data_IF_268138023494
#
_entry.id   IF_268138023494
#
_cell.length_a   1.000
_cell.length_b   1.000
_cell.length_c   1.000
_cell.angle_alpha   90.00
_cell.angle_beta   90.00
_cell.angle_gamma   90.00
#
_symmetry.space_group_name_H-M   'P 1'
#
loop_
_entity.id
_entity.type
_entity.pdbx_description
1 polymer ?
#
# COMPACT_ATOMS: atom_id res chain seq x y z
N UNK A 1 9.12 -32.86 14.01
CA UNK A 1 10.07 -31.48 13.43
C UNK A 1 9.23 -30.48 13.10
N UNK A 2 9.66 -29.05 13.41
CA UNK A 2 8.12 -28.10 13.52
C UNK A 2 8.48 -28.14 11.72
N UNK A 3 7.57 -28.14 10.76
CA UNK A 3 7.62 -27.47 9.23
C UNK A 3 7.88 -26.06 8.91
N UNK A 4 9.62 -25.75 8.39
CA UNK A 4 9.72 -24.56 8.49
C UNK A 4 8.74 -23.92 7.76
N UNK A 5 8.57 -22.45 8.81
CA UNK A 5 7.91 -21.36 8.31
C UNK A 5 7.93 -21.07 7.08
N UNK A 6 7.27 -21.41 5.76
CA UNK A 6 8.04 -20.84 4.57
C UNK A 6 7.61 -19.10 4.49
N UNK A 7 8.48 -18.53 4.42
CA UNK A 7 8.49 -16.66 4.60
C UNK A 7 7.48 -15.87 3.63
N UNK A 8 6.83 -16.73 2.48
CA UNK A 8 6.23 -16.67 1.49
C UNK A 8 5.14 -17.63 1.43
N UNK A 9 4.10 -17.03 0.58
CA UNK A 9 3.04 -18.24 0.08
C UNK A 9 3.41 -19.05 -1.50
N UNK A 10 3.11 -19.85 -1.72
CA UNK A 10 3.22 -20.26 -3.16
C UNK A 10 4.76 -21.49 -3.08
N UNK A 11 4.47 -21.90 -4.39
CA UNK A 11 6.10 -22.73 -4.23
C UNK A 11 7.66 -22.30 -4.69
N UNK A 12 7.79 -20.97 -4.85
CA UNK A 12 8.55 -20.39 -5.25
C UNK A 12 8.33 -18.87 -3.91
N UNK A 13 10.11 -17.97 -3.88
CA UNK A 13 10.01 -17.35 -3.34
C UNK A 13 9.69 -16.18 -4.32
N UNK A 14 8.88 -14.83 -4.21
CA UNK A 14 8.34 -13.46 -4.97
C UNK A 14 10.24 -13.24 -5.25
N UNK A 15 9.96 -12.73 -6.78
CA UNK A 15 11.27 -12.68 -7.39
C UNK A 15 11.10 -10.73 -6.51
N UNK A 16 10.47 -10.28 -5.62
CA UNK A 16 10.45 -8.83 -5.06
C UNK A 16 10.86 -9.19 -3.62
N UNK A 17 11.19 -8.22 -2.96
CA UNK A 17 11.69 -8.46 -1.45
C UNK A 17 9.79 -8.26 -1.01
N UNK A 18 9.39 -8.52 -0.21
CA UNK A 18 8.71 -8.82 0.77
C UNK A 18 8.50 -6.96 1.15
N UNK A 19 6.69 -6.26 0.75
CA UNK A 19 6.65 -5.41 1.03
C UNK A 19 6.97 -4.43 2.42
N UNK A 20 7.21 -3.20 1.90
CA UNK A 20 6.77 -2.13 1.42
C UNK A 20 8.05 -1.81 0.05
N UNK A 21 7.46 -1.76 -0.97
CA UNK A 21 8.00 -1.39 -2.01
C UNK A 21 8.50 -0.17 -2.71
N UNK A 22 8.95 0.15 -3.55
CA UNK A 22 8.99 1.42 -4.20
C UNK A 22 7.59 2.10 -4.54
N UNK A 23 7.51 3.06 -4.59
CA UNK A 23 6.27 4.03 -5.04
C UNK A 23 6.63 4.42 -6.59
N UNK A 24 5.85 4.03 -7.42
CA UNK A 24 5.92 3.94 -8.76
C UNK A 24 5.36 5.75 -8.92
N UNK A 25 5.95 6.55 -10.10
CA UNK A 25 5.75 7.43 -10.13
C UNK A 25 4.27 7.86 -11.11
N UNK A 26 3.66 8.59 -9.93
CA UNK A 26 2.07 8.97 -10.80
C UNK A 26 2.00 10.28 -12.17
N UNK A 27 1.32 10.02 -12.97
CA UNK A 27 1.50 11.61 -13.20
C UNK A 27 0.07 11.99 -13.00
N UNK A 28 0.41 13.67 -12.59
CA UNK A 28 -0.67 14.20 -12.27
C UNK A 28 -1.85 14.59 -12.64
N UNK A 29 -2.20 14.12 -14.31
CA UNK A 29 -3.19 14.29 -14.87
C UNK A 29 -3.77 13.23 -15.29
N UNK A 30 -3.62 11.90 -14.06
CA UNK A 30 -3.95 10.50 -14.82
C UNK A 30 -4.04 9.89 -13.10
N UNK A 31 -4.61 11.00 -12.23
CA UNK A 31 -4.94 10.28 -10.44
C UNK A 31 -5.79 9.44 -10.13
N UNK A 32 -7.40 9.80 -11.40
CA UNK A 32 -8.44 9.17 -11.09
C UNK A 32 -7.68 7.71 -11.35
N UNK A 33 -6.83 7.23 -12.34
CA UNK A 33 -6.20 6.18 -12.74
C UNK A 33 -5.69 5.43 -11.95
N UNK A 34 -5.13 5.98 -10.83
CA UNK A 34 -4.15 5.22 -9.95
C UNK A 34 -5.76 4.44 -9.18
N UNK A 35 -5.32 3.16 -8.80
CA UNK A 35 -5.72 2.57 -7.49
C UNK A 35 -5.41 2.13 -6.36
N UNK A 36 -6.36 2.35 -5.21
CA UNK A 36 -6.22 2.64 -4.19
C UNK A 36 -6.17 0.99 -3.47
N UNK A 37 -5.43 1.17 -2.94
CA UNK A 37 -5.13 -0.55 -1.86
C UNK A 37 -6.55 -0.58 -0.86
N UNK A 38 -7.32 -1.61 -1.15
CA UNK A 38 -8.01 -2.09 0.04
C UNK A 38 -8.32 -2.16 1.37
N UNK A 39 -6.93 -2.65 1.79
CA UNK A 39 -6.34 -3.50 2.68
C UNK A 39 -5.34 -1.85 3.59
N UNK A 40 -3.71 -2.44 2.86
CA UNK A 40 -2.99 -1.57 3.37
C UNK A 40 -2.08 -0.91 2.50
N UNK A 41 -1.58 0.52 2.40
CA UNK A 41 -0.72 0.63 1.11
C UNK A 41 0.51 1.03 1.76
N UNK A 42 1.24 0.47 1.49
CA UNK A 42 3.08 0.57 1.74
C UNK A 42 3.46 0.81 0.65
N UNK A 43 4.56 2.18 0.77
CA UNK A 43 5.70 2.68 0.18
C UNK A 43 7.42 2.71 0.93
N UNK A 44 7.66 3.17 -0.26
CA UNK A 44 9.11 2.77 0.22
C UNK A 44 9.88 4.21 -0.64
N UNK A 45 10.50 5.55 -0.11
CA UNK A 45 11.20 6.79 -0.94
C UNK A 45 11.91 7.22 -0.17
N UNK A 46 13.10 7.37 -0.56
CA UNK A 46 14.72 7.53 -0.46
C UNK A 46 14.86 6.42 1.02
N UNK A 47 15.04 7.59 2.21
CA UNK A 47 14.97 6.55 3.70
C UNK A 47 13.26 6.78 4.36
N UNK A 48 12.59 7.01 3.86
CA UNK A 48 10.99 6.98 4.58
C UNK A 48 10.54 5.28 3.70
N UNK A 49 9.67 4.93 4.97
CA UNK A 49 8.55 4.06 4.12
C UNK A 49 7.43 4.44 5.17
N UNK A 50 6.44 4.59 4.47
CA UNK A 50 4.96 4.59 4.43
C UNK A 50 4.29 3.61 4.62
N UNK A 51 3.67 3.26 5.81
CA UNK A 51 2.80 2.17 5.90
C UNK A 51 0.98 2.90 6.11
N UNK A 52 -0.09 2.38 5.65
CA UNK A 52 -1.28 3.45 5.68
C UNK A 52 -2.13 2.41 5.27
N UNK A 53 -3.06 2.51 6.45
CA UNK A 53 -4.08 1.55 6.77
C UNK A 53 -5.44 2.03 6.78
N UNK A 54 -6.45 1.89 6.28
CA UNK A 54 -7.75 2.20 6.53
C UNK A 54 -8.84 1.41 7.80
N UNK A 55 -9.43 2.15 8.98
CA UNK A 55 -9.29 0.98 9.75
C UNK A 55 -10.93 1.62 9.83
N UNK A 56 -11.50 0.51 9.68
CA UNK A 56 -13.25 0.46 9.99
C UNK A 56 -13.47 0.31 11.56
N UNK A 57 -14.12 1.06 11.71
CA UNK A 57 -14.70 1.48 13.02
C UNK A 57 -15.50 0.20 13.65
N UNK A 58 -15.62 -0.03 15.02
CA UNK A 58 -16.48 -1.19 15.61
C UNK A 58 -18.04 -1.55 14.66
N UNK A 59 -18.56 -0.72 14.89
CA UNK A 59 -19.76 -0.42 14.17
C UNK A 59 -20.18 -1.13 12.71
N UNK A 60 -19.34 -0.59 12.05
CA UNK A 60 -19.51 -1.43 10.48
C UNK A 60 -18.48 -2.75 10.07
N UNK A 61 -17.84 -2.97 11.24
CA UNK A 61 -17.32 -4.75 11.50
C UNK A 61 -18.73 -5.39 11.89
N UNK A 62 -18.70 -5.00 13.20
CA UNK A 62 -20.51 -5.38 14.05
C UNK A 62 -21.45 -6.08 12.63
N UNK A 63 -21.71 -4.61 12.12
CA UNK A 63 -22.68 -4.81 11.07
C UNK A 63 -22.60 -5.57 9.48
N UNK A 64 -20.80 -5.79 9.40
CA UNK A 64 -20.44 -6.32 8.05
C UNK A 64 -20.92 -5.40 7.25
N UNK A 65 -20.67 -4.12 7.74
CA UNK A 65 -20.87 -3.18 6.13
C UNK A 65 -19.82 -3.01 4.96
N UNK A 66 -19.81 -3.16 3.71
CA UNK A 66 -18.56 -3.72 3.15
C UNK A 66 -17.66 -1.98 3.43
N UNK A 67 -16.18 -2.15 3.02
CA UNK A 67 -15.62 -1.02 3.19
C UNK A 67 -15.76 -0.14 2.74
N UNK A 68 -15.69 1.36 2.44
CA UNK A 68 -16.39 2.49 2.49
C UNK A 68 -15.65 3.42 2.40
N UNK A 69 -13.84 3.74 2.80
CA UNK A 69 -13.19 4.25 2.84
C UNK A 69 -11.98 3.92 2.46
N UNK A 70 -11.56 4.37 1.21
CA UNK A 70 -10.39 4.34 0.33
C UNK A 70 -9.07 5.56 0.47
N UNK A 71 -8.10 4.83 0.43
CA UNK A 71 -6.66 5.35 1.05
C UNK A 71 -6.04 5.39 -0.18
N UNK A 72 -5.53 7.06 -0.77
CA UNK A 72 -4.58 6.81 -2.16
C UNK A 72 -3.57 7.20 -1.72
N UNK A 73 -2.78 6.57 -1.98
CA UNK A 73 -0.75 6.79 -1.46
C UNK A 73 -0.49 7.14 -3.16
N UNK A 74 0.00 8.49 -3.80
CA UNK A 74 0.33 8.55 -4.85
C UNK A 74 2.29 9.58 -4.84
N UNK A 75 3.24 9.05 -6.02
CA UNK A 75 4.38 10.40 -5.72
C UNK A 75 4.40 10.96 -6.86
N UNK A 76 5.07 11.96 -6.91
CA UNK A 76 4.90 12.43 -8.37
C UNK A 76 6.60 13.11 -7.76
N UNK A 77 7.35 13.34 -9.44
CA UNK A 77 8.19 13.54 -9.48
C UNK A 77 9.74 12.71 -9.30
N UNK A 78 10.44 13.00 -8.90
CA UNK A 78 11.80 12.36 -8.03
C UNK A 78 12.69 12.92 -7.24
N UNK A 79 13.87 12.46 -7.05
CA UNK A 79 14.59 12.47 -5.77
C UNK A 79 14.02 13.37 -4.70
N UNK A 80 14.89 14.45 -4.39
CA UNK A 80 14.64 15.26 -3.68
C UNK A 80 13.17 16.42 -3.92
N UNK A 81 12.91 16.80 -5.11
CA UNK A 81 11.78 17.39 -5.51
C UNK A 81 10.52 16.53 -5.92
N UNK A 82 10.49 14.84 -4.83
CA UNK A 82 9.06 14.41 -4.78
C UNK A 82 8.08 14.59 -4.04
N UNK A 83 6.80 14.33 -4.37
CA UNK A 83 6.03 14.64 -3.46
C UNK A 83 5.27 13.36 -3.01
N UNK A 84 5.52 12.75 -2.00
CA UNK A 84 4.04 11.99 -1.70
C UNK A 84 2.87 12.77 -1.04
N UNK A 85 2.06 12.42 -2.10
CA UNK A 85 0.37 12.47 -1.67
C UNK A 85 -0.22 11.40 -0.97
N UNK A 86 -0.72 11.43 0.49
CA UNK A 86 -1.72 10.41 1.20
C UNK A 86 -2.93 11.26 1.14
N UNK A 87 -4.65 10.46 0.88
CA UNK A 87 -5.70 11.29 0.92
C UNK A 87 -6.38 10.03 1.28
N UNK A 88 -7.48 10.25 2.20
CA UNK A 88 -8.80 9.70 2.04
C UNK A 88 -9.37 10.26 2.22
#
# INVERSE_FOLDING_TARGET
MPRPRTGFVGSRPPTYEPEPTALPVARPGELADVVADTVLDGARYGTCTLRAASVRGDSARFRGEPRRDALLTARFGHDEAALVLVAV
#
